data_IF_377765529465
#
_entry.id   IF_377765529465
#
_cell.length_a   1.000
_cell.length_b   1.000
_cell.length_c   1.000
_cell.angle_alpha   90.00
_cell.angle_beta   90.00
_cell.angle_gamma   90.00
#
_symmetry.space_group_name_H-M   'P 1'
#
loop_
_entity.id
_entity.type
_entity.pdbx_description
1 polymer ?
#
# COMPACT_ATOMS: atom_id res chain seq x y z
N UNK A 1 60.66 -38.78 39.29
CA UNK A 1 60.49 -38.65 37.98
C UNK A 1 59.38 -38.04 38.13
N UNK A 2 59.01 -36.60 38.04
CA UNK A 2 58.11 -35.62 37.63
C UNK A 2 56.61 -35.69 38.45
N UNK A 3 56.34 -34.61 39.48
CA UNK A 3 56.24 -33.41 39.37
C UNK A 3 55.56 -32.61 38.08
N UNK A 4 54.52 -31.84 37.85
CA UNK A 4 53.97 -30.93 38.49
C UNK A 4 52.37 -30.24 38.02
N UNK A 5 51.52 -30.10 38.50
CA UNK A 5 51.05 -28.37 38.64
C UNK A 5 50.21 -28.25 37.70
N UNK A 6 48.99 -27.79 38.51
CA UNK A 6 47.99 -26.75 37.71
C UNK A 6 48.42 -25.52 38.29
N UNK A 7 47.38 -24.25 37.08
CA UNK A 7 47.45 -22.68 37.57
C UNK A 7 46.29 -22.51 37.16
N UNK A 8 45.72 -21.91 37.93
CA UNK A 8 44.75 -20.82 37.73
C UNK A 8 45.18 -19.57 38.65
N UNK A 9 45.13 -18.55 38.46
CA UNK A 9 44.21 -17.33 38.71
C UNK A 9 44.93 -16.10 38.19
N UNK A 10 43.37 -15.02 37.67
CA UNK A 10 43.50 -13.63 37.89
C UNK A 10 44.28 -12.71 36.83
N UNK A 11 43.61 -11.51 36.43
CA UNK A 11 42.37 -11.07 37.06
C UNK A 11 42.56 -9.55 35.87
N UNK A 12 41.29 -8.49 36.07
CA UNK A 12 41.65 -7.25 35.97
C UNK A 12 41.75 -6.87 34.78
N UNK A 13 40.86 -5.23 34.43
CA UNK A 13 39.87 -4.40 35.23
C UNK A 13 38.97 -3.70 34.21
N UNK A 14 37.91 -3.52 34.67
CA UNK A 14 37.36 -2.00 33.99
C UNK A 14 37.86 -1.03 34.76
N UNK A 15 37.36 -0.38 33.57
CA UNK A 15 37.84 1.62 33.77
C UNK A 15 36.54 1.99 33.65
N UNK A 16 36.05 2.89 34.31
CA UNK A 16 34.77 4.12 34.08
C UNK A 16 35.92 5.20 33.96
N UNK A 17 35.56 5.86 32.61
CA UNK A 17 36.20 7.33 32.59
C UNK A 17 35.30 8.48 32.23
N UNK A 18 34.38 9.12 33.19
CA UNK A 18 34.09 10.17 33.39
C UNK A 18 35.18 11.10 32.78
N UNK A 19 35.10 12.26 31.52
CA UNK A 19 35.48 13.43 31.55
C UNK A 19 34.56 14.37 30.57
N UNK A 20 34.35 15.11 31.80
CA UNK A 20 34.13 16.56 31.65
C UNK A 20 34.71 17.05 30.62
N UNK A 21 33.81 18.56 30.14
CA UNK A 21 34.04 19.89 29.73
C UNK A 21 34.45 19.83 28.30
N UNK A 22 34.23 20.14 27.35
CA UNK A 22 34.02 22.47 27.29
C UNK A 22 33.28 23.10 26.31
N UNK A 23 32.60 23.84 26.97
CA UNK A 23 31.97 24.72 26.09
C UNK A 23 32.99 25.35 25.05
N UNK A 24 32.12 25.72 23.70
CA UNK A 24 32.10 26.47 22.83
C UNK A 24 31.17 27.33 22.43
N UNK A 25 30.92 28.77 22.59
CA UNK A 25 30.05 29.58 22.71
C UNK A 25 30.53 30.36 21.16
N UNK A 26 29.06 30.58 20.41
CA UNK A 26 29.45 31.88 19.68
C UNK A 26 30.03 31.63 17.96
N UNK A 27 29.63 32.74 17.01
CA UNK A 27 28.74 33.71 17.48
C UNK A 27 27.28 33.55 16.87
N UNK A 28 26.46 34.71 17.21
CA UNK A 28 25.29 35.18 16.51
C UNK A 28 25.46 36.03 15.44
N UNK A 29 24.50 36.18 14.45
CA UNK A 29 24.61 37.20 13.77
C UNK A 29 22.84 37.41 13.93
N UNK A 30 22.56 38.17 14.09
CA UNK A 30 21.00 38.84 14.38
C UNK A 30 20.54 39.41 12.72
N UNK A 31 19.13 39.22 12.25
CA UNK A 31 18.57 39.93 11.53
C UNK A 31 17.53 39.26 10.18
N UNK A 32 16.73 38.97 10.08
CA UNK A 32 15.24 39.83 9.52
C UNK A 32 13.82 38.76 9.25
N UNK A 33 13.22 39.50 10.15
CA UNK A 33 11.74 39.22 9.63
C UNK A 33 11.27 39.26 8.34
N UNK A 34 10.65 37.74 7.86
CA UNK A 34 10.38 37.94 6.69
C UNK A 34 8.85 37.46 6.76
N UNK A 35 7.78 38.88 6.96
CA UNK A 35 6.39 38.86 7.17
C UNK A 35 6.15 38.56 5.30
N UNK A 36 5.31 37.49 5.16
CA UNK A 36 4.64 36.72 4.38
C UNK A 36 3.29 36.65 3.82
N UNK A 37 2.77 37.54 3.47
CA UNK A 37 1.09 37.12 3.59
C UNK A 37 0.40 35.85 3.50
N UNK A 38 -0.20 35.57 4.32
CA UNK A 38 -1.66 34.60 3.97
C UNK A 38 -1.94 34.79 2.66
N UNK A 39 -1.78 33.62 2.10
CA UNK A 39 -2.84 33.39 0.87
C UNK A 39 -2.84 31.93 0.61
N UNK A 40 -3.04 30.89 1.90
CA UNK A 40 -3.25 29.72 1.92
C UNK A 40 -4.57 29.47 1.20
N UNK A 41 -5.11 29.22 -0.50
CA UNK A 41 -6.03 28.85 -0.57
C UNK A 41 -5.75 27.35 -0.35
N UNK A 42 -5.93 26.07 0.74
CA UNK A 42 -6.13 25.24 1.32
C UNK A 42 -6.98 24.71 0.42
N UNK A 43 -6.44 24.23 -0.66
CA UNK A 43 -7.52 23.50 -1.43
C UNK A 43 -8.00 21.92 -0.71
N UNK A 44 -9.24 21.89 -0.71
CA UNK A 44 -10.03 20.84 0.02
C UNK A 44 -9.70 19.75 -0.30
N UNK A 45 -8.92 19.12 -1.09
CA UNK A 45 -8.05 18.27 -1.59
C UNK A 45 -6.81 17.55 -0.21
N UNK A 46 -6.36 18.89 0.12
CA UNK A 46 -5.36 18.53 1.34
C UNK A 46 -5.28 18.02 2.48
N UNK A 47 -6.74 18.39 2.72
CA UNK A 47 -7.44 17.76 4.33
C UNK A 47 -7.59 16.78 4.56
N UNK A 48 -7.74 15.90 3.29
CA UNK A 48 -7.94 14.47 3.26
C UNK A 48 -7.30 13.94 3.07
N UNK A 49 -5.51 14.39 2.59
CA UNK A 49 -4.17 13.44 2.90
C UNK A 49 -3.86 13.10 4.58
N UNK A 50 -4.48 14.49 5.62
CA UNK A 50 -3.77 13.79 6.65
C UNK A 50 -4.70 12.99 7.82
N UNK A 51 -3.87 12.00 7.70
CA UNK A 51 -5.00 10.61 8.31
C UNK A 51 -4.32 11.18 9.93
N UNK A 52 -3.84 12.57 10.47
CA UNK A 52 -3.79 12.64 11.79
C UNK A 52 -5.08 13.56 12.21
N UNK A 53 -5.91 14.11 11.65
CA UNK A 53 -6.89 14.81 11.84
C UNK A 53 -7.66 13.78 12.56
N UNK A 54 -7.65 14.19 13.86
CA UNK A 54 -8.67 13.57 14.73
C UNK A 54 -9.94 14.12 15.26
N UNK A 55 -10.07 15.41 14.56
CA UNK A 55 -11.31 16.09 15.03
C UNK A 55 -12.65 16.07 13.58
N UNK A 56 -12.40 15.05 12.55
CA UNK A 56 -13.59 14.83 12.00
C UNK A 56 -14.20 13.34 12.33
N UNK A 57 -15.60 13.48 13.04
CA UNK A 57 -16.37 12.49 13.19
C UNK A 57 -16.52 10.96 12.27
N UNK A 58 -15.98 9.92 12.37
CA UNK A 58 -16.22 8.56 10.93
C UNK A 58 -17.14 8.68 10.19
N UNK A 59 -16.93 8.59 9.19
CA UNK A 59 -18.43 8.73 8.31
C UNK A 59 -19.51 7.21 8.61
N UNK A 60 -20.89 8.03 8.59
CA UNK A 60 -21.43 7.02 8.34
C UNK A 60 -21.77 6.44 7.32
N UNK A 61 -21.28 5.03 7.07
CA UNK A 61 -21.61 4.48 5.98
C UNK A 61 -23.02 4.39 5.57
N UNK A 62 -23.99 4.85 6.15
CA UNK A 62 -25.28 4.53 5.09
C UNK A 62 -25.73 5.58 4.12
N UNK A 63 -24.74 6.88 5.09
CA UNK A 63 -25.21 8.48 4.73
C UNK A 63 -23.97 8.22 3.07
N UNK A 64 -22.96 7.89 3.38
CA UNK A 64 -21.72 7.52 1.78
C UNK A 64 -22.98 6.99 1.28
N UNK A 65 -23.46 5.87 1.67
CA UNK A 65 -24.67 4.70 0.60
C UNK A 65 -25.40 6.13 -0.03
N UNK A 66 -26.13 6.75 0.63
CA UNK A 66 -26.92 7.81 0.01
C UNK A 66 -26.18 8.81 -0.73
N UNK A 67 -25.30 9.42 -0.06
CA UNK A 67 -24.22 10.38 -1.31
C UNK A 67 -23.53 9.95 -1.97
N UNK A 68 -23.60 8.53 -2.37
CA UNK A 68 -23.48 8.13 -3.53
C UNK A 68 -24.75 7.85 -4.57
N UNK A 69 -25.78 7.87 -4.14
CA UNK A 69 -26.99 7.76 -5.33
C UNK A 69 -26.72 9.13 -6.12
N UNK A 70 -25.90 9.79 -6.55
CA UNK A 70 -26.21 10.57 -7.36
C UNK A 70 -26.13 10.42 -8.64
N UNK A 71 -26.89 11.58 -9.26
CA UNK A 71 -27.26 11.38 -10.80
C UNK A 71 -25.99 10.80 -11.86
N UNK A 72 -26.24 9.83 -12.82
CA UNK A 72 -25.26 8.90 -13.21
C UNK A 72 -23.99 9.95 -13.95
N UNK A 73 -22.93 9.54 -13.98
CA UNK A 73 -22.04 10.47 -14.70
C UNK A 73 -22.16 10.16 -15.83
N UNK A 74 -22.56 11.18 -16.43
CA UNK A 74 -22.17 10.61 -18.40
C UNK A 74 -20.81 9.95 -18.71
N UNK A 75 -21.69 8.54 -18.72
CA UNK A 75 -20.39 7.19 -19.10
C UNK A 75 -19.19 7.77 -20.15
N UNK A 76 -18.05 8.30 -19.14
CA UNK A 76 -16.82 8.41 -20.15
C UNK A 76 -16.72 7.41 -20.86
N UNK A 77 -16.41 7.03 -22.08
CA UNK A 77 -16.82 5.93 -22.96
C UNK A 77 -15.10 5.63 -23.29
N UNK A 78 -14.12 4.84 -22.90
CA UNK A 78 -12.98 4.24 -22.72
C UNK A 78 -12.57 3.79 -24.21
N UNK A 79 -11.53 4.73 -24.86
CA UNK A 79 -11.31 4.40 -25.98
C UNK A 79 -10.98 3.06 -26.51
N UNK A 80 -10.90 2.71 -27.76
CA UNK A 80 -10.36 1.31 -27.87
C UNK A 80 -8.92 0.70 -27.26
N UNK A 81 -8.15 1.92 -27.11
CA UNK A 81 -6.81 1.36 -26.68
C UNK A 81 -6.76 1.07 -25.00
N UNK A 82 -7.31 1.94 -24.67
CA UNK A 82 -8.01 1.72 -22.89
C UNK A 82 -8.25 0.74 -22.39
N UNK A 83 -9.89 0.24 -23.46
CA UNK A 83 -10.22 -0.73 -23.58
C UNK A 83 -9.87 -1.37 -23.53
N UNK A 84 -8.55 -2.33 -24.61
CA UNK A 84 -7.68 -3.01 -24.33
C UNK A 84 -6.95 -2.84 -23.54
N UNK A 85 -6.20 -1.94 -23.01
CA UNK A 85 -5.42 -1.65 -21.66
C UNK A 85 -6.07 -2.56 -20.27
N UNK A 86 -6.70 -2.38 -19.71
CA UNK A 86 -7.65 -2.47 -18.43
C UNK A 86 -8.27 -4.06 -19.16
N UNK A 87 -8.70 -4.41 -20.19
CA UNK A 87 -9.53 -5.39 -19.81
C UNK A 87 -8.47 -6.61 -20.57
N UNK A 88 -7.43 -6.47 -20.78
CA UNK A 88 -6.00 -7.01 -21.57
C UNK A 88 -5.40 -7.48 -20.44
N UNK A 89 -5.09 -6.63 -19.64
CA UNK A 89 -4.00 -6.84 -18.55
C UNK A 89 -3.97 -8.40 -17.83
N UNK A 90 -5.27 -8.72 -17.25
CA UNK A 90 -5.84 -9.72 -16.21
C UNK A 90 -5.51 -11.32 -17.41
N UNK A 91 -6.33 -11.17 -18.44
CA UNK A 91 -5.93 -12.03 -19.46
C UNK A 91 -4.37 -12.52 -20.14
N UNK A 92 -3.51 -11.85 -20.02
CA UNK A 92 -2.49 -11.62 -20.55
C UNK A 92 -1.40 -11.95 -19.22
N UNK A 93 -1.64 -11.19 -18.36
CA UNK A 93 -0.99 -12.29 -17.18
C UNK A 93 -0.93 -13.63 -16.48
N UNK A 94 -2.77 -13.98 -16.95
CA UNK A 94 -2.71 -15.35 -17.14
C UNK A 94 -2.01 -16.13 -17.34
N UNK A 95 -2.11 -16.00 -18.95
CA UNK A 95 -1.82 -16.99 -20.04
C UNK A 95 -0.44 -17.29 -20.06
N UNK A 96 0.79 -15.67 -19.25
CA UNK A 96 2.34 -15.63 -19.00
C UNK A 96 2.70 -16.40 -18.42
N UNK A 97 1.74 -16.60 -17.12
CA UNK A 97 2.09 -17.35 -15.57
C UNK A 97 1.77 -18.88 -15.97
N UNK A 98 0.97 -19.24 -16.70
CA UNK A 98 0.45 -20.23 -17.11
C UNK A 98 -0.98 -20.58 -15.79
N UNK A 99 -1.16 -19.62 -15.65
CA UNK A 99 -2.47 -19.51 -14.37
C UNK A 99 -3.61 -19.45 -15.09
N UNK A 100 -4.26 -19.25 -16.09
CA UNK A 100 -5.77 -19.12 -17.03
C UNK A 100 -6.54 -20.60 -16.34
N UNK A 101 -5.88 -21.71 -16.49
CA UNK A 101 -6.27 -22.99 -15.79
C UNK A 101 -6.93 -23.27 -14.91
N UNK A 102 -6.02 -22.41 -13.85
CA UNK A 102 -6.18 -22.61 -12.80
C UNK A 102 -7.07 -21.51 -12.02
N UNK A 103 -7.53 -20.47 -12.56
CA UNK A 103 -8.65 -19.45 -12.51
C UNK A 103 -9.69 -19.61 -12.92
N UNK A 104 -10.00 -20.31 -14.07
CA UNK A 104 -11.13 -20.66 -14.72
C UNK A 104 -11.93 -21.89 -13.66
N UNK A 105 -11.01 -22.49 -13.13
CA UNK A 105 -12.18 -23.62 -11.72
C UNK A 105 -12.43 -22.55 -10.94
N UNK A 106 -12.22 -21.28 -10.54
CA UNK A 106 -12.80 -20.16 -9.63
C UNK A 106 -13.79 -19.64 -10.32
N UNK A 107 -13.98 -19.23 -11.24
CA UNK A 107 -15.47 -19.09 -12.43
C UNK A 107 -16.95 -19.37 -12.04
N UNK A 108 -16.97 -20.36 -11.13
CA UNK A 108 -17.88 -20.72 -10.71
C UNK A 108 -18.30 -20.34 -8.99
N UNK A 109 -17.45 -19.93 -8.50
CA UNK A 109 -16.92 -19.87 -6.99
C UNK A 109 -17.20 -18.03 -6.90
N UNK A 110 -18.03 -17.57 -5.95
CA UNK A 110 -17.38 -16.39 -5.69
C UNK A 110 -16.46 -16.55 -4.24
N UNK A 111 -15.56 -16.13 -4.70
CA UNK A 111 -14.15 -15.67 -4.01
C UNK A 111 -14.37 -15.09 -2.88
N UNK A 112 -14.97 -15.15 -1.54
CA UNK A 112 -15.06 -14.41 -0.07
C UNK A 112 -13.91 -13.72 0.17
N UNK A 113 -13.79 -12.19 0.34
CA UNK A 113 -12.61 -11.87 0.07
C UNK A 113 -13.05 -10.17 1.13
N UNK A 114 -12.23 -10.39 2.32
CA UNK A 114 -12.26 -8.75 3.24
C UNK A 114 -10.78 -8.26 3.05
N UNK A 115 -11.54 -7.07 2.96
CA UNK A 115 -10.00 -5.38 3.03
C UNK A 115 -10.41 -4.94 4.01
N UNK A 116 -9.11 -4.81 3.90
CA UNK A 116 -8.65 -3.60 5.18
C UNK A 116 -7.66 -2.15 4.59
N UNK A 117 -7.96 -1.32 4.97
CA UNK A 117 -7.25 0.11 4.83
C UNK A 117 -7.67 0.08 2.92
N UNK A 118 -9.18 -0.17 2.78
CA UNK A 118 -8.91 -0.25 1.63
C UNK A 118 -8.91 0.71 0.51
N UNK A 119 -9.11 1.91 0.60
CA UNK A 119 -8.59 2.77 -0.59
C UNK A 119 -9.67 2.93 -1.43
N UNK A 120 -9.64 2.41 -2.77
CA UNK A 120 -10.26 2.00 -3.77
C UNK A 120 -9.68 0.76 -4.02
N UNK A 121 -10.28 0.05 -2.97
CA UNK A 121 -10.09 -1.36 -3.61
C UNK A 121 -9.22 -1.68 -4.67
N UNK A 122 -7.85 -1.67 -4.61
CA UNK A 122 -7.45 -2.08 -5.97
C UNK A 122 -7.23 -3.70 -5.46
N UNK A 123 -7.02 -4.55 -4.39
CA UNK A 123 -7.18 -5.89 -4.46
C UNK A 123 -8.39 -6.48 -4.91
N UNK A 124 -9.46 -5.85 -4.91
CA UNK A 124 -10.75 -6.38 -4.93
C UNK A 124 -11.17 -6.23 -6.82
N UNK A 125 -10.34 -4.93 -6.77
CA UNK A 125 -10.39 -5.10 -8.68
C UNK A 125 -9.40 -5.26 -9.09
N UNK A 126 -8.05 -5.92 -8.73
CA UNK A 126 -7.25 -7.07 -9.15
C UNK A 126 -7.89 -8.58 -9.25
N UNK A 127 -8.67 -8.78 -8.15
CA UNK A 127 -9.50 -10.14 -8.16
C UNK A 127 -10.17 -10.12 -9.80
N UNK A 128 -10.77 -9.20 -9.67
CA UNK A 128 -11.77 -9.03 -10.62
C UNK A 128 -10.71 -9.03 -11.93
N UNK A 129 -10.37 -8.00 -12.27
CA UNK A 129 -9.37 -8.11 -13.52
C UNK A 129 -8.89 -9.37 -13.93
N UNK A 130 -8.29 -10.26 -12.86
CA UNK A 130 -8.16 -11.86 -13.46
C UNK A 130 -9.37 -12.63 -13.71
N UNK A 131 -10.80 -12.01 -13.58
CA UNK A 131 -12.18 -13.32 -13.79
C UNK A 131 -12.37 -13.31 -12.97
N UNK A 132 -11.72 -13.06 -11.59
CA UNK A 132 -12.62 -14.02 -10.49
C UNK A 132 -13.64 -13.17 -9.66
N UNK A 133 -14.81 -13.70 -9.80
CA UNK A 133 -15.81 -13.19 -8.97
C UNK A 133 -15.67 -13.01 -7.32
N UNK A 134 -15.82 -12.38 -6.54
CA UNK A 134 -15.39 -11.73 -5.82
C UNK A 134 -17.10 -11.68 -4.79
N UNK A 135 -16.85 -12.27 -4.12
CA UNK A 135 -17.96 -12.19 -2.73
C UNK A 135 -16.91 -11.48 -1.80
N UNK A 136 -17.10 -9.92 -1.49
CA UNK A 136 -17.12 -8.95 -0.64
C UNK A 136 -17.68 -8.92 0.60
N UNK A 137 -16.83 -9.41 1.25
CA UNK A 137 -17.35 -9.95 2.09
C UNK A 137 -17.66 -8.54 3.74
N UNK A 138 -16.23 -7.85 4.18
CA UNK A 138 -16.47 -6.82 4.31
C UNK A 138 -14.99 -5.80 3.69
N UNK A 139 -15.31 -4.23 4.06
CA UNK A 139 -14.44 -3.28 3.74
C UNK A 139 -14.13 -2.79 4.94
N UNK A 140 -12.82 -2.36 4.95
CA UNK A 140 -12.20 -1.04 6.23
C UNK A 140 -11.70 -0.05 5.75
N UNK A 141 -11.76 1.11 6.32
CA UNK A 141 -11.78 2.48 5.08
C UNK A 141 -12.02 3.80 6.33
N UNK A 142 -11.06 4.62 6.81
CA UNK A 142 -11.01 5.62 7.75
C UNK A 142 -11.31 6.90 6.81
N UNK A 143 -10.95 6.95 6.05
CA UNK A 143 -11.13 8.03 5.07
C UNK A 143 -12.18 8.50 4.67
N UNK A 144 -13.12 9.85 4.70
CA UNK A 144 -14.24 9.71 4.12
C UNK A 144 -14.54 9.85 2.71
N UNK A 145 -13.48 10.22 1.99
CA UNK A 145 -13.55 10.64 0.40
C UNK A 145 -13.65 9.26 -0.23
N UNK A 146 -12.37 8.11 0.21
CA UNK A 146 -12.73 7.06 0.18
C UNK A 146 -13.62 6.21 0.37
N UNK A 147 -14.13 6.47 1.46
CA UNK A 147 -15.64 5.99 2.15
C UNK A 147 -16.51 6.02 0.81
N UNK A 148 -17.09 7.30 0.38
CA UNK A 148 -17.44 7.60 -0.63
C UNK A 148 -17.49 7.23 -2.16
N UNK A 149 -16.26 7.00 -2.62
CA UNK A 149 -15.72 6.31 -3.79
C UNK A 149 -16.36 4.66 -3.52
N UNK A 150 -15.71 4.29 -2.72
CA UNK A 150 -16.15 2.84 -2.14
C UNK A 150 -17.89 2.26 -1.96
N UNK A 151 -18.60 3.33 -1.76
CA UNK A 151 -20.12 3.52 -1.66
C UNK A 151 -20.87 3.40 -3.26
N UNK A 152 -19.72 4.17 -3.63
CA UNK A 152 -20.49 4.06 -5.15
C UNK A 152 -20.27 3.13 -6.36
N UNK A 153 -18.99 2.16 -5.82
CA UNK A 153 -18.44 1.41 -6.63
C UNK A 153 -18.38 -0.36 -6.10
N UNK A 154 -18.89 -0.36 -4.89
CA UNK A 154 -18.54 -1.66 -4.13
C UNK A 154 -19.77 -1.47 -2.90
N UNK A 155 -19.92 -3.06 -2.95
CA UNK A 155 -20.94 -3.39 -2.07
C UNK A 155 -20.52 -4.51 -0.76
N UNK A 156 -19.87 -3.57 -0.21
CA UNK A 156 -19.34 -5.12 0.94
C UNK A 156 -20.54 -5.64 1.82
N UNK A 157 -20.68 -6.30 2.21
CA UNK A 157 -21.71 -7.11 2.86
C UNK A 157 -21.37 -6.50 4.48
N UNK A 158 -20.53 -6.08 4.99
CA UNK A 158 -20.47 -5.48 5.69
C UNK A 158 -19.17 -4.14 6.18
N UNK A 159 -19.13 -2.95 6.03
CA UNK A 159 -18.58 -1.80 6.35
C UNK A 159 -18.11 -1.41 7.62
N UNK A 160 -16.47 -1.07 7.99
CA UNK A 160 -15.91 -0.78 9.11
C UNK A 160 -15.28 0.45 8.81
N UNK A 161 -15.58 1.90 9.79
CA UNK A 161 -14.96 3.22 9.52
C UNK A 161 -13.55 2.96 10.11
N UNK A 162 -13.49 2.00 10.88
CA UNK A 162 -11.74 1.91 11.48
C UNK A 162 -11.23 0.20 12.20
N UNK A 163 -10.51 -0.09 11.61
CA UNK A 163 -10.07 -1.56 11.20
C UNK A 163 -9.63 -1.73 12.92
N UNK A 164 -8.96 -0.90 13.63
CA UNK A 164 -8.30 -0.85 14.80
C UNK A 164 -9.46 -0.80 15.56
N UNK A 165 -10.65 -0.16 15.43
CA UNK A 165 -12.05 -0.36 16.76
C UNK A 165 -13.15 -1.18 16.08
N UNK A 166 -13.22 -2.20 15.09
CA UNK A 166 -14.01 -3.21 14.42
C UNK A 166 -13.78 -4.19 15.03
N UNK A 167 -15.90 -4.46 15.52
CA UNK A 167 -16.62 -5.68 15.64
C UNK A 167 -16.38 -6.92 14.69
N UNK A 168 -15.72 -7.95 15.00
CA UNK A 168 -16.15 -8.67 13.86
C UNK A 168 -17.65 -9.16 13.76
N UNK A 169 -18.39 -9.59 12.62
CA UNK A 169 -19.61 -10.16 12.58
C UNK A 169 -19.40 -12.05 12.14
N UNK A 170 -20.54 -11.97 11.84
CA UNK A 170 -20.39 -13.71 11.78
C UNK A 170 -20.05 -13.96 10.67
N UNK A 171 -20.77 -12.96 9.75
CA UNK A 171 -19.84 -12.91 7.98
C UNK A 171 -18.50 -13.24 7.92
N UNK A 172 -18.04 -12.43 9.06
CA UNK A 172 -15.75 -12.29 8.58
C UNK A 172 -15.95 -13.83 8.64
N UNK A 173 -16.17 -14.68 9.58
CA UNK A 173 -15.50 -16.32 9.65
C UNK A 173 -15.75 -17.18 8.05
N UNK A 174 -16.45 -16.38 7.17
CA UNK A 174 -16.65 -16.95 5.82
C UNK A 174 -15.69 -16.44 4.68
N UNK A 175 -14.82 -15.78 4.91
CA UNK A 175 -13.49 -14.79 4.38
C UNK A 175 -12.37 -16.15 3.84
N UNK A 176 -12.34 -16.15 2.74
CA UNK A 176 -11.37 -16.96 1.90
C UNK A 176 -10.15 -16.41 1.67
N UNK A 177 -10.04 -15.02 1.91
CA UNK A 177 -9.11 -14.05 1.45
C UNK A 177 -9.25 -12.87 2.74
N UNK A 178 -7.93 -12.24 3.20
CA UNK A 178 -7.99 -10.70 3.99
C UNK A 178 -6.67 -10.03 2.64
N UNK A 179 -6.96 -9.16 1.69
CA UNK A 179 -6.17 -8.14 1.27
C UNK A 179 -5.81 -7.09 2.33
N UNK A 180 -5.18 -6.41 2.21
CA UNK A 180 -5.03 -4.97 2.95
C UNK A 180 -3.44 -4.09 2.86
N UNK A 181 -3.83 -2.59 2.40
CA UNK A 181 -2.28 -2.02 2.05
C UNK A 181 -2.19 -0.96 3.36
N UNK A 182 -1.62 -1.45 4.09
CA UNK A 182 -2.10 -0.47 5.17
C UNK A 182 -1.00 0.58 5.65
N UNK A 183 -1.02 1.72 6.39
CA UNK A 183 -0.43 2.79 6.17
C UNK A 183 0.92 2.80 6.12
N UNK A 184 1.32 3.29 5.41
CA UNK A 184 2.74 3.65 5.36
C UNK A 184 3.67 4.66 6.01
N UNK A 185 2.75 5.42 6.77
CA UNK A 185 3.20 6.80 7.35
C UNK A 185 4.64 6.89 8.35
N UNK A 186 4.52 5.52 8.89
CA UNK A 186 6.00 5.02 10.07
C UNK A 186 6.66 4.75 9.25
N UNK A 187 6.96 4.11 8.27
CA UNK A 187 7.78 3.14 7.01
C UNK A 187 8.44 4.16 5.98
N UNK A 188 7.97 5.32 6.02
CA UNK A 188 8.45 6.27 5.13
C UNK A 188 9.87 6.36 5.09
N UNK A 189 10.26 6.55 4.01
CA UNK A 189 12.22 6.77 3.75
C UNK A 189 12.22 8.52 4.46
N UNK A 190 11.18 9.18 3.74
CA UNK A 190 11.01 10.84 3.76
C UNK A 190 10.97 11.15 5.61
N UNK A 191 10.47 10.04 6.52
CA UNK A 191 10.49 10.63 8.14
C UNK A 191 12.31 9.63 8.63
N UNK A 192 12.84 10.90 8.91
CA UNK A 192 14.38 10.40 9.52
C UNK A 192 13.71 9.82 11.15
N UNK A 193 12.82 10.96 11.54
CA UNK A 193 13.09 10.45 13.06
C UNK A 193 11.50 9.70 13.05
N UNK A 194 11.31 8.63 12.90
CA UNK A 194 10.72 7.52 12.89
C UNK A 194 10.36 6.21 14.35
N UNK A 195 9.42 6.04 15.00
CA UNK A 195 9.46 5.19 15.89
C UNK A 195 9.45 3.62 15.14
N UNK A 196 9.00 3.60 13.93
CA UNK A 196 8.11 2.93 13.17
C UNK A 196 7.16 1.60 13.61
N UNK A 197 7.16 0.79 14.43
CA UNK A 197 6.40 -0.13 14.41
C UNK A 197 5.51 0.86 15.92
N UNK A 198 6.50 1.62 16.56
CA UNK A 198 5.93 1.95 17.86
C UNK A 198 4.90 3.25 17.78
N UNK A 199 4.73 4.02 16.88
CA UNK A 199 3.78 4.76 16.14
C UNK A 199 2.41 4.42 16.64
N UNK A 200 1.50 5.70 17.31
CA UNK A 200 0.00 4.94 16.10
C UNK A 200 -0.43 4.71 14.80
N UNK A 201 0.61 5.26 14.29
CA UNK A 201 -0.12 4.91 12.75
C UNK A 201 0.23 3.47 12.37
N UNK A 202 1.00 2.55 13.23
CA UNK A 202 1.28 1.35 12.93
C UNK A 202 0.17 0.86 13.78
N UNK A 203 -0.47 0.84 14.09
CA UNK A 203 -2.16 -0.05 15.19
C UNK A 203 -2.94 -0.28 14.09
N UNK A 204 -3.18 -0.10 12.87
CA UNK A 204 -3.84 -0.73 11.54
C UNK A 204 -2.69 -2.24 11.50
N UNK A 205 -1.33 -1.98 11.25
CA UNK A 205 -0.99 -3.40 11.33
C UNK A 205 -1.26 -4.29 12.28
N UNK A 206 -1.13 -4.02 13.69
CA UNK A 206 -1.54 -4.72 14.28
C UNK A 206 -2.85 -5.29 14.77
N UNK A 207 -3.51 -4.45 14.68
CA UNK A 207 -5.23 -5.14 14.30
C UNK A 207 -5.45 -5.76 13.37
N UNK A 208 -4.94 -5.84 11.91
CA UNK A 208 -4.89 -6.89 10.98
C UNK A 208 -4.47 -8.51 11.26
N UNK A 209 -3.26 -8.35 11.54
CA UNK A 209 -2.99 -9.08 12.18
C UNK A 209 -3.61 -10.10 12.91
N UNK A 210 -4.00 -9.76 14.39
CA UNK A 210 -4.96 -9.87 15.21
C UNK A 210 -6.35 -10.47 14.39
N UNK A 211 -6.67 -10.03 13.57
CA UNK A 211 -7.78 -10.60 12.73
C UNK A 211 -7.38 -11.50 12.17
N UNK A 212 -6.34 -11.83 11.27
CA UNK A 212 -5.85 -12.79 10.57
C UNK A 212 -5.82 -13.94 11.43
N UNK A 213 -5.18 -13.80 12.43
CA UNK A 213 -5.04 -14.91 13.54
C UNK A 213 -6.33 -15.39 14.47
N UNK A 214 -7.31 -14.38 14.39
CA UNK A 214 -8.50 -14.29 14.88
C UNK A 214 -9.40 -14.93 13.70
N UNK A 215 -9.44 -14.93 12.63
CA UNK A 215 -10.63 -15.75 12.04
C UNK A 215 -9.67 -16.57 10.91
N UNK A 216 -8.58 -16.88 11.35
CA UNK A 216 -7.54 -18.01 10.55
C UNK A 216 -8.14 -18.02 9.08
N UNK A 217 -7.88 -16.59 8.44
CA UNK A 217 -8.18 -16.71 6.92
C UNK A 217 -7.24 -17.50 6.06
N UNK A 218 -8.35 -18.28 5.05
CA UNK A 218 -7.25 -19.41 4.28
C UNK A 218 -6.09 -18.29 3.78
N UNK A 219 -6.11 -17.24 3.17
CA UNK A 219 -4.99 -16.81 2.44
C UNK A 219 -4.71 -15.17 3.25
N UNK A 220 -4.02 -14.51 3.47
CA UNK A 220 -3.75 -12.95 3.80
C UNK A 220 -2.63 -12.52 2.49
N UNK A 221 -3.06 -10.82 2.39
CA UNK A 221 -2.10 -10.68 1.16
C UNK A 221 -1.73 -9.09 1.90
N UNK A 222 -0.66 -8.29 2.42
CA UNK A 222 -0.54 -7.70 2.93
C UNK A 222 0.04 -6.65 2.09
N UNK A 223 0.51 -5.03 1.66
CA UNK A 223 0.93 -4.20 0.77
C UNK A 223 1.81 -3.43 1.32
N UNK A 224 2.48 -3.01 1.33
CA UNK A 224 3.69 -1.71 2.27
C UNK A 224 4.22 -1.37 0.61
N UNK A 225 4.98 -0.08 0.72
CA UNK A 225 5.95 0.55 0.35
C UNK A 225 7.12 0.10 0.29
N UNK A 226 8.34 0.24 -0.54
CA UNK A 226 9.25 -0.44 -0.06
C UNK A 226 10.52 -0.25 1.05
N UNK A 227 10.05 1.20 1.66
CA UNK A 227 10.78 1.46 3.06
C UNK A 227 10.30 0.89 4.34
N UNK A 228 9.59 0.07 3.97
CA UNK A 228 9.45 -1.21 5.19
C UNK A 228 10.32 -2.01 6.00
N UNK A 229 11.19 -1.97 4.58
CA UNK A 229 12.43 -2.66 4.79
C UNK A 229 13.58 -2.57 5.96
N UNK A 230 13.67 -1.10 6.36
CA UNK A 230 13.99 -0.61 7.86
C UNK A 230 13.32 -1.19 8.95
N UNK A 231 12.01 -1.64 9.09
CA UNK A 231 11.68 -2.55 10.33
C UNK A 231 11.00 -4.02 9.76
N UNK A 232 11.93 -4.78 8.61
CA UNK A 232 10.99 -5.95 8.40
C UNK A 232 11.81 -7.23 8.96
N UNK A 233 12.45 -6.97 10.09
CA UNK A 233 12.80 -7.63 10.88
C UNK A 233 11.57 -7.91 12.02
N UNK A 234 10.89 -6.80 12.74
CA UNK A 234 10.25 -6.43 13.68
C UNK A 234 8.64 -7.48 12.72
N UNK A 235 8.41 -6.86 12.04
CA UNK A 235 6.84 -7.11 10.88
C UNK A 235 7.33 -8.66 10.37
N UNK A 236 8.51 -9.32 9.97
CA UNK A 236 8.37 -10.66 10.22
C UNK A 236 8.49 -11.27 11.51
N UNK A 237 8.88 -11.00 12.34
CA UNK A 237 8.35 -11.72 14.10
C UNK A 237 6.99 -11.13 14.39
N UNK A 238 6.12 -9.90 14.24
CA UNK A 238 4.74 -10.14 14.34
C UNK A 238 3.79 -11.40 13.29
N UNK A 239 4.65 -11.31 11.85
CA UNK A 239 3.78 -12.36 11.15
C UNK A 239 4.21 -13.84 11.62
N UNK A 240 5.09 -13.95 12.13
CA UNK A 240 5.68 -15.32 12.41
C UNK A 240 4.81 -15.89 14.40
N UNK A 241 4.20 -14.89 14.55
CA UNK A 241 3.44 -15.26 15.80
C UNK A 241 1.63 -15.86 15.17
N UNK A 242 1.53 -16.20 13.94
CA UNK A 242 0.69 -16.57 12.93
C UNK A 242 1.40 -17.80 12.49
N UNK A 243 1.50 -19.09 13.63
CA UNK A 243 2.60 -20.19 13.39
C UNK A 243 1.89 -21.26 12.38
N UNK A 244 0.60 -20.78 12.34
CA UNK A 244 -0.14 -21.72 11.78
C UNK A 244 0.06 -21.23 9.73
N UNK A 245 0.27 -20.44 9.48
CA UNK A 245 0.89 -20.25 8.21
C UNK A 245 2.22 -20.58 7.19
N UNK A 246 2.07 -21.04 6.32
CA UNK A 246 3.32 -20.79 5.44
C UNK A 246 3.37 -19.13 5.03
N UNK A 247 4.65 -18.43 5.13
CA UNK A 247 4.97 -17.13 4.56
C UNK A 247 5.60 -17.29 3.61
N UNK A 248 5.74 -16.22 2.65
CA UNK A 248 6.54 -15.45 1.84
C UNK A 248 6.12 -13.50 1.30
N UNK A 249 7.26 -13.25 0.71
CA UNK A 249 7.48 -11.95 0.92
C UNK A 249 7.99 -11.90 -0.73
N UNK A 250 7.15 -10.72 -1.55
CA UNK A 250 7.49 -10.49 -3.08
C UNK A 250 7.62 -9.08 -3.24
N UNK A 251 8.69 -8.82 -3.43
CA UNK A 251 8.52 -7.38 -4.12
C UNK A 251 8.73 -7.32 -5.63
N UNK A 252 7.75 -6.51 -6.18
CA UNK A 252 7.34 -5.92 -7.42
C UNK A 252 7.24 -3.99 -7.97
N UNK A 253 7.71 -4.13 -8.71
CA UNK A 253 7.81 -2.60 -9.52
C UNK A 253 6.60 -2.83 -10.83
N UNK A 254 5.95 -2.52 -10.40
CA UNK A 254 4.58 -2.44 -11.43
C UNK A 254 5.18 -1.81 -12.94
N UNK A 255 6.33 -1.44 -13.10
CA UNK A 255 6.91 -1.04 -14.20
C UNK A 255 7.67 -2.75 -15.03
N UNK A 256 7.80 -3.44 -13.91
CA UNK A 256 8.22 -4.77 -14.35
C UNK A 256 7.21 -5.37 -14.62
N UNK A 257 6.25 -5.28 -14.57
CA UNK A 257 4.88 -6.74 -14.92
C UNK A 257 3.71 -5.60 -16.25
N UNK A 258 4.44 -4.55 -16.57
CA UNK A 258 3.82 -3.89 -17.82
C UNK A 258 3.14 -2.53 -17.50
N UNK A 259 3.43 -1.63 -16.27
CA UNK A 259 2.75 -0.72 -16.37
C UNK A 259 4.36 0.29 -16.61
N UNK A 260 3.32 1.33 -17.38
CA UNK A 260 4.31 2.60 -17.18
C UNK A 260 4.90 3.39 -16.38
N UNK A 261 4.26 3.33 -15.19
CA UNK A 261 5.09 3.76 -13.88
C UNK A 261 5.93 3.29 -13.02
N UNK A 262 7.20 3.27 -12.55
CA UNK A 262 7.66 2.31 -11.63
C UNK A 262 7.44 2.92 -10.49
N UNK A 263 6.51 1.63 -9.31
CA UNK A 263 6.00 1.88 -8.23
C UNK A 263 6.31 0.06 -7.42
N UNK A 264 7.66 0.50 -7.12
CA UNK A 264 8.29 -0.85 -6.02
C UNK A 264 7.46 -0.75 -4.83
N UNK A 265 6.85 -2.02 -4.44
CA UNK A 265 6.08 -2.52 -3.60
C UNK A 265 6.61 -3.90 -2.44
N UNK A 266 6.56 -4.18 -1.45
CA UNK A 266 7.20 -5.53 -1.23
C UNK A 266 4.98 -5.97 -0.60
N UNK A 267 4.99 -7.38 -0.89
CA UNK A 267 3.53 -8.03 -0.66
C UNK A 267 3.81 -9.19 0.54
N UNK A 268 3.73 -9.59 1.22
CA UNK A 268 3.32 -10.25 2.54
C UNK A 268 2.59 -11.29 2.23
N UNK A 269 2.47 -12.15 2.11
CA UNK A 269 1.86 -13.31 2.04
C UNK A 269 1.78 -14.75 2.70
N UNK A 270 0.04 -14.89 3.07
CA UNK A 270 0.10 -15.95 4.33
C UNK A 270 -0.91 -17.30 3.27
N UNK A 271 -0.22 -18.51 3.91
CA UNK A 271 -1.12 -19.24 3.04
C UNK A 271 -1.60 -20.20 4.93
N UNK A 272 -2.73 -20.29 4.86
CA UNK A 272 -3.01 -21.33 6.34
C UNK A 272 -2.67 -22.67 6.01
N UNK A 273 -2.07 -23.24 6.47
CA UNK A 273 -1.30 -24.67 6.75
C UNK A 273 -2.12 -25.89 6.40
N UNK A 274 -3.39 -25.55 6.63
CA UNK A 274 -4.79 -26.97 6.87
C UNK A 274 -4.98 -27.20 5.54
N UNK A 275 -4.81 -25.84 4.46
CA UNK A 275 -5.35 -25.43 3.38
C UNK A 275 -4.71 -25.54 2.48
N UNK A 276 -3.08 -25.36 2.48
CA UNK A 276 -2.14 -24.94 1.56
C UNK A 276 -2.08 -26.51 0.86
N UNK A 277 -1.80 -26.39 -0.59
CA UNK A 277 -1.61 -27.56 -1.13
C UNK A 277 -0.19 -28.08 -1.27
N UNK A 278 -0.50 -29.28 -1.21
CA UNK A 278 0.66 -30.53 -1.20
C UNK A 278 2.17 -30.03 -1.32
N UNK A 279 2.37 -29.49 -2.25
CA UNK A 279 3.64 -28.86 -2.83
C UNK A 279 4.16 -27.69 -2.01
N UNK A 280 2.93 -26.82 -0.97
CA UNK A 280 3.47 -25.81 -0.31
C UNK A 280 3.49 -26.28 0.69
N UNK A 281 4.70 -26.98 1.60
CA UNK A 281 4.81 -27.25 2.80
C UNK A 281 5.87 -26.95 3.44
N UNK A 282 6.44 -25.62 3.42
CA UNK A 282 7.28 -24.86 3.96
C UNK A 282 7.30 -23.35 3.64
N UNK A 283 7.65 -22.56 4.31
CA UNK A 283 7.89 -20.93 3.99
C UNK A 283 8.82 -21.02 2.86
N UNK A 284 10.07 -21.59 2.47
CA UNK A 284 10.74 -21.54 1.70
C UNK A 284 9.52 -22.41 -0.06
N UNK A 285 9.29 -23.35 0.37
CA UNK A 285 7.96 -23.84 -1.04
C UNK A 285 7.31 -22.81 -1.05
N UNK A 286 6.58 -22.30 -0.56
CA UNK A 286 6.19 -20.99 -0.37
C UNK A 286 6.64 -20.18 -1.70
N UNK A 287 7.68 -19.54 -1.10
CA UNK A 287 8.85 -18.20 -1.54
C UNK A 287 8.97 -18.49 -3.19
N UNK A 288 9.57 -20.11 -3.19
CA UNK A 288 10.03 -20.71 -4.62
C UNK A 288 8.86 -20.33 -5.41
N UNK A 289 7.19 -20.81 -5.19
CA UNK A 289 6.28 -20.66 -5.78
C UNK A 289 6.03 -19.43 -6.45
N UNK A 290 5.76 -18.33 -5.16
CA UNK A 290 5.85 -16.47 -5.35
C UNK A 290 6.54 -16.17 -6.62
N UNK A 291 8.25 -16.66 -6.58
CA UNK A 291 8.83 -16.94 -7.10
C UNK A 291 9.12 -16.77 -8.35
N UNK A 292 8.68 -18.31 -9.03
CA UNK A 292 8.70 -18.70 -10.07
C UNK A 292 7.78 -17.78 -10.48
N UNK A 293 6.25 -17.43 -10.43
CA UNK A 293 5.16 -17.14 -11.02
C UNK A 293 5.90 -15.43 -11.43
N UNK A 294 6.48 -14.90 -10.22
CA UNK A 294 6.53 -13.43 -11.15
C UNK A 294 8.00 -13.62 -11.86
N UNK A 295 8.65 -14.46 -11.94
CA UNK A 295 9.80 -14.91 -12.74
C UNK A 295 9.17 -14.88 -14.24
N UNK A 296 8.16 -15.72 -13.96
CA UNK A 296 6.79 -15.85 -15.14
C UNK A 296 6.25 -14.84 -15.72
N UNK A 297 5.56 -13.90 -14.85
CA UNK A 297 5.27 -12.44 -15.33
C UNK A 297 6.19 -11.08 -15.92
N UNK A 298 7.51 -11.33 -15.35
CA UNK A 298 8.49 -10.30 -15.79
C UNK A 298 8.79 -10.88 -17.25
N UNK A 299 9.07 -11.83 -17.22
CA UNK A 299 9.97 -12.69 -18.54
C UNK A 299 9.03 -12.59 -19.70
N UNK A 300 7.55 -12.96 -19.63
CA UNK A 300 6.85 -12.62 -20.76
C UNK A 300 6.40 -11.31 -21.14
N UNK A 301 6.50 -10.12 -19.94
CA UNK A 301 5.73 -9.02 -20.22
C UNK A 301 5.92 -8.04 -21.32
N UNK A 302 5.13 -7.64 -22.57
CA UNK A 302 5.15 -6.51 -23.42
C UNK A 302 5.95 -5.48 -22.64
N UNK A 303 6.01 -4.70 -23.88
CA UNK A 303 6.41 -3.08 -22.91
C UNK A 303 4.83 -2.57 -23.07
N UNK A 304 5.22 -1.62 -22.15
CA UNK A 304 3.73 -0.93 -21.69
C UNK A 304 3.13 -0.10 -22.91
N UNK A 305 1.90 0.14 -22.97
CA UNK A 305 1.20 0.61 -23.90
C UNK A 305 1.95 2.45 -23.81
N UNK A 306 2.21 3.32 -24.65
CA UNK A 306 2.80 4.80 -24.01
C UNK A 306 1.39 5.59 -23.69
N UNK A 307 2.22 5.97 -22.76
CA UNK A 307 1.09 6.64 -22.15
C UNK A 307 0.33 7.72 -22.32
N UNK A 308 0.76 8.18 -23.51
CA UNK A 308 -0.06 9.11 -24.57
C UNK A 308 -0.64 8.57 -25.48
N UNK A 309 -1.10 7.31 -25.75
CA UNK A 309 -2.22 6.39 -25.89
C UNK A 309 -2.98 5.44 -25.26
N UNK A 310 -3.31 6.22 -23.73
CA UNK A 310 -3.64 6.03 -23.07
C UNK A 310 -4.58 7.47 -22.39
N UNK A 311 -4.08 8.40 -23.24
CA UNK A 311 -5.14 9.46 -22.47
C UNK A 311 -6.47 9.55 -23.85
N UNK A 312 -7.36 10.26 -22.67
CA UNK A 312 -8.69 10.32 -23.33
C UNK A 312 -8.26 11.35 -25.05
N UNK A 313 -9.03 10.95 -25.65
CA UNK A 313 -8.94 12.37 -27.17
C UNK A 313 -9.63 12.95 -26.11
N UNK A 314 -9.11 14.49 -26.75
CA UNK A 314 -9.94 15.39 -26.20
C UNK A 314 -11.13 15.25 -27.06
N UNK A 315 -12.43 15.12 -26.92
CA UNK A 315 -13.38 15.17 -27.22
C UNK A 315 -14.34 16.68 -26.87
N UNK A 316 -14.50 17.04 -27.80
CA UNK A 316 -14.83 18.61 -28.31
C UNK A 316 -13.95 19.31 -27.50
N UNK A 317 -13.21 20.39 -28.03
CA UNK A 317 -12.62 21.39 -27.71
C UNK A 317 -13.79 22.60 -27.03
N UNK A 318 -14.65 22.00 -25.76
CA UNK A 318 -14.81 22.64 -25.01
C UNK A 318 -13.76 24.18 -25.06
N UNK A 319 -14.33 24.99 -25.92
CA UNK A 319 -13.81 26.81 -26.20
C UNK A 319 -13.72 26.89 -24.26
N UNK A 320 -12.83 26.64 -23.84
CA UNK A 320 -12.06 27.24 -22.40
C UNK A 320 -11.98 28.61 -23.12
N UNK A 321 -12.67 29.44 -22.80
CA UNK A 321 -12.23 30.82 -22.07
C UNK A 321 -10.66 30.66 -22.10
N UNK A 322 -10.11 31.61 -22.84
CA UNK A 322 -8.74 31.95 -23.07
C UNK A 322 -8.24 32.06 -21.37
N UNK A 323 -7.47 31.07 -20.93
CA UNK A 323 -7.33 31.10 -19.49
C UNK A 323 -6.17 32.38 -19.23
N UNK A 324 -6.70 33.52 -18.49
CA UNK A 324 -5.73 34.72 -18.63
C UNK A 324 -4.85 34.10 -18.01
N UNK A 325 -3.48 34.52 -18.88
CA UNK A 325 -2.48 33.42 -18.57
C UNK A 325 -1.80 33.95 -17.43
N UNK A 326 -1.83 33.76 -16.47
CA UNK A 326 -1.13 33.98 -14.81
C UNK A 326 0.11 35.00 -15.56
N UNK A 327 0.38 36.20 -14.82
CA UNK A 327 1.53 37.43 -15.45
C UNK A 327 2.42 36.91 -14.79
N UNK A 328 3.46 36.64 -15.88
CA UNK A 328 4.90 35.60 -15.68
C UNK A 328 5.92 36.53 -14.76
N UNK A 329 5.66 35.78 -13.61
CA UNK A 329 6.85 36.68 -12.45
C UNK A 329 7.90 36.59 -12.47
N UNK A 330 8.52 37.31 -11.69
CA UNK A 330 10.43 37.71 -12.02
C UNK A 330 10.84 36.57 -11.55
N UNK A 331 10.36 35.81 -10.81
CA UNK A 331 10.65 33.91 -10.42
C UNK A 331 10.82 33.11 -11.85
N UNK A 332 9.76 33.08 -12.46
CA UNK A 332 9.28 32.70 -14.15
C UNK A 332 10.99 32.69 -14.70
N UNK A 333 11.17 34.07 -14.86
CA UNK A 333 12.51 34.65 -15.82
C UNK A 333 13.68 33.91 -15.12
N UNK A 334 13.72 34.27 -14.01
CA UNK A 334 15.05 33.55 -13.30
C UNK A 334 15.27 32.29 -13.86
N UNK A 335 14.24 30.98 -13.73
CA UNK A 335 14.42 30.06 -14.25
C UNK A 335 15.32 29.51 -15.60
N UNK A 336 14.64 30.68 -16.39
CA UNK A 336 14.87 30.29 -17.68
C UNK A 336 16.67 31.19 -18.26
N UNK A 337 16.56 31.78 -17.26
CA UNK A 337 17.79 31.92 -17.37
C UNK A 337 19.39 31.46 -16.83
N UNK A 338 18.73 30.79 -16.08
CA UNK A 338 19.68 29.17 -15.55
C UNK A 338 19.31 27.88 -16.34
N UNK A 339 18.87 28.42 -17.54
CA UNK A 339 18.83 27.09 -18.20
C UNK A 339 18.16 25.60 -17.78
N UNK A 340 17.29 25.62 -17.20
CA UNK A 340 16.62 24.34 -16.19
C UNK A 340 14.86 24.42 -16.80
N UNK A 341 14.84 24.55 -17.61
CA UNK A 341 13.68 24.94 -18.20
C UNK A 341 13.24 23.40 -18.63
N UNK A 342 11.90 23.08 -18.45
CA UNK A 342 11.48 22.00 -18.76
C UNK A 342 11.33 21.29 -20.17
N UNK A 343 11.84 20.74 -20.61
CA UNK A 343 11.36 19.58 -21.91
C UNK A 343 9.86 18.60 -21.08
#
# INVERSE_FOLDING_TARGET
MSSSETTDPDALESSESETTSTDLEGPGTSGSGYSGSSDTEYSEYSVCFDSSSSDAALPDWDEACDRARRDPVISQRLNRAQRNYVSGWGNSMLCRTGMLGRVKKFLNYDFPVMSDCSGAEGGILALQALGIKVDHISSSEINCIATDFLAHNFRPRVFYPDVCNRKLQLENYRSGALIAGFPCQPFSVLRRDSDLLDEEAAKPFFAIVKTIGELRVPIYILENVRGIKRCLGAVNEELHKLRDYYHAIMEIDAKEIGDVVSRPRLYFIGVLRSVAAPEISSNAKLQNAVNSILTKAKRNCTPPTPWHKLLLDDSDAVQEPPIKRRRQTQLDLRYEKLGLAFD
#
